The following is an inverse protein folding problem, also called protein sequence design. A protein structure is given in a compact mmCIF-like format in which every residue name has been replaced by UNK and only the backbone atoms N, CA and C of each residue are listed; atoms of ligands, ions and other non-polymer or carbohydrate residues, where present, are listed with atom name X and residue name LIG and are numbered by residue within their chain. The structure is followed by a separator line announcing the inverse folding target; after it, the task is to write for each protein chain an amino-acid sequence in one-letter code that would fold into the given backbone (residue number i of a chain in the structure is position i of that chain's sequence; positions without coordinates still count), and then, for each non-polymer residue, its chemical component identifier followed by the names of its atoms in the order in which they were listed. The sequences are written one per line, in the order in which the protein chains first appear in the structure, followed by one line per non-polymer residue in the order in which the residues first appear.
data_IF_020467845789
#
_entry.id   IF_020467845789
#
_cell.length_a   1.000
_cell.length_b   1.000
_cell.length_c   1.000
_cell.angle_alpha   90.00
_cell.angle_beta   90.00
_cell.angle_gamma   90.00
#
_symmetry.space_group_name_H-M   'P 1'
#
loop_
_entity.id
_entity.type
_entity.pdbx_description
1 polymer ?
#
# COMPACT_ATOMS: atom_id res chain seq x y z
N UNK A 1 17.81 15.64 -34.20
CA UNK A 1 18.76 14.29 -34.22
C UNK A 1 18.21 14.24 -32.83
N UNK A 2 17.51 13.17 -32.53
CA UNK A 2 17.87 12.51 -30.76
C UNK A 2 19.15 12.56 -30.59
N UNK A 3 19.62 12.85 -29.57
CA UNK A 3 21.28 12.39 -29.43
C UNK A 3 20.53 11.54 -27.79
N UNK A 4 21.05 10.28 -28.30
CA UNK A 4 20.55 9.44 -26.92
C UNK A 4 21.80 9.76 -26.16
N UNK A 5 21.73 10.26 -25.05
CA UNK A 5 22.15 10.64 -24.03
C UNK A 5 22.70 9.46 -23.49
N UNK A 6 23.59 8.38 -23.16
CA UNK A 6 24.44 7.36 -22.60
C UNK A 6 23.43 7.20 -21.51
N UNK A 7 22.29 6.36 -21.34
CA UNK A 7 22.10 6.36 -19.68
C UNK A 7 22.49 5.77 -19.21
N UNK A 8 23.23 6.45 -17.93
CA UNK A 8 24.30 6.12 -16.92
C UNK A 8 23.81 4.69 -16.12
N UNK A 9 23.11 3.71 -16.71
CA UNK A 9 23.01 2.35 -15.95
C UNK A 9 23.38 2.26 -14.37
N UNK A 10 24.66 2.25 -14.35
CA UNK A 10 25.51 1.95 -13.14
C UNK A 10 25.28 3.02 -11.84
N UNK A 11 25.25 4.31 -12.13
CA UNK A 11 24.31 5.97 -11.17
C UNK A 11 23.12 5.15 -11.13
N UNK A 12 22.38 4.65 -11.57
CA UNK A 12 21.17 4.41 -11.88
C UNK A 12 20.74 3.31 -10.52
N UNK A 13 21.28 2.64 -11.16
CA UNK A 13 20.95 1.08 -10.42
C UNK A 13 21.56 1.56 -8.93
N UNK A 14 22.78 2.18 -8.52
CA UNK A 14 22.90 2.34 -7.15
C UNK A 14 21.82 3.25 -6.63
N UNK A 15 21.37 4.32 -7.64
CA UNK A 15 20.54 4.90 -6.62
C UNK A 15 18.82 4.51 -6.33
N UNK A 16 18.57 3.66 -7.12
CA UNK A 16 17.67 3.06 -7.20
C UNK A 16 17.89 1.72 -5.67
N UNK A 17 19.09 0.78 -5.07
CA UNK A 17 19.15 0.42 -4.72
C UNK A 17 19.07 1.17 -3.33
N UNK A 18 20.07 1.79 -3.04
CA UNK A 18 20.26 3.43 -2.07
C UNK A 18 18.87 3.40 -1.93
N UNK A 19 17.66 3.98 -2.66
CA UNK A 19 16.84 4.37 -2.35
C UNK A 19 15.91 3.28 -1.62
N UNK A 20 15.72 2.35 -2.19
CA UNK A 20 15.05 0.76 -1.82
C UNK A 20 15.47 0.94 -0.21
N UNK A 21 16.41 0.66 -0.03
CA UNK A 21 16.61 0.00 1.27
C UNK A 21 16.56 1.23 2.21
N UNK A 22 16.74 2.80 1.94
CA UNK A 22 16.43 3.48 2.70
C UNK A 22 14.65 3.91 3.40
N UNK A 23 14.42 3.31 2.21
CA UNK A 23 12.70 3.78 2.09
C UNK A 23 12.46 2.59 3.14
N UNK A 24 12.63 1.04 2.21
CA UNK A 24 12.06 0.23 3.63
C UNK A 24 12.72 -0.19 4.94
N UNK A 25 14.14 0.71 5.41
CA UNK A 25 14.36 0.63 6.17
C UNK A 25 13.87 1.67 7.38
N UNK A 26 13.25 2.64 7.00
CA UNK A 26 12.85 3.88 7.38
C UNK A 26 11.37 3.47 7.82
N UNK A 27 10.77 2.86 6.68
CA UNK A 27 9.41 2.16 7.16
C UNK A 27 9.38 0.87 8.61
N UNK A 28 10.39 -0.03 8.60
CA UNK A 28 11.02 -0.69 9.30
C UNK A 28 10.76 0.12 10.65
N UNK A 29 11.71 1.19 10.97
CA UNK A 29 12.01 1.93 12.31
C UNK A 29 11.19 2.78 12.73
N UNK A 30 10.03 3.27 11.68
CA UNK A 30 8.61 3.92 12.13
C UNK A 30 7.67 2.92 12.44
N UNK A 31 7.30 1.54 11.66
CA UNK A 31 6.99 0.54 12.31
C UNK A 31 7.54 0.01 13.93
N UNK A 32 8.28 -0.45 13.96
CA UNK A 32 9.00 -0.62 15.55
C UNK A 32 8.67 0.38 16.25
N UNK A 33 8.99 1.79 16.08
CA UNK A 33 8.76 2.74 17.01
C UNK A 33 7.64 2.92 17.64
N UNK A 34 6.50 3.05 16.75
CA UNK A 34 5.54 3.37 16.86
C UNK A 34 4.50 2.30 17.47
N UNK A 35 5.21 0.91 17.18
CA UNK A 35 4.61 -0.29 18.51
C UNK A 35 5.57 -0.28 19.50
N UNK A 36 6.28 0.45 19.31
CA UNK A 36 6.92 0.41 20.53
C UNK A 36 5.97 1.33 21.50
N UNK A 37 5.51 2.72 21.25
CA UNK A 37 5.12 3.53 22.06
C UNK A 37 3.39 3.19 21.86
N UNK A 38 3.24 2.79 21.45
CA UNK A 38 1.71 2.09 21.07
C UNK A 38 1.68 0.78 22.74
N UNK A 39 2.19 0.18 22.55
CA UNK A 39 2.49 -0.64 24.03
C UNK A 39 2.44 -0.01 25.30
N UNK A 40 3.24 0.89 25.25
CA UNK A 40 3.42 1.73 26.49
C UNK A 40 2.25 2.45 26.75
N UNK A 41 1.20 2.89 25.62
CA UNK A 41 -0.22 3.19 26.27
C UNK A 41 -0.76 2.64 26.16
N UNK A 42 -0.82 1.34 26.42
CA UNK A 42 -1.66 0.12 26.46
C UNK A 42 -2.65 -0.60 25.28
N UNK A 43 -1.96 0.18 24.21
CA UNK A 43 -2.83 -0.28 23.14
C UNK A 43 -2.75 -1.64 22.77
N UNK A 44 -3.68 -2.66 22.12
CA UNK A 44 -3.55 -4.12 22.12
C UNK A 44 -2.87 -4.38 20.96
N UNK A 45 -2.40 -5.82 21.09
CA UNK A 45 -1.46 -6.18 20.09
C UNK A 45 -2.21 -6.31 18.72
N UNK A 46 -3.86 -6.59 19.16
CA UNK A 46 -4.62 -6.61 17.85
C UNK A 46 -4.69 -5.54 17.19
N UNK A 47 -5.14 -4.21 17.63
CA UNK A 47 -4.90 -2.92 16.95
C UNK A 47 -3.51 -2.64 16.24
N UNK A 48 -2.13 -3.09 17.29
CA UNK A 48 -1.02 -2.81 16.53
C UNK A 48 -0.70 -3.30 15.31
N UNK A 49 -1.40 -4.38 15.38
CA UNK A 49 -1.29 -5.63 13.84
C UNK A 49 -2.30 -4.51 12.76
N UNK A 50 -3.75 -4.63 13.06
CA UNK A 50 -4.56 -4.23 12.35
C UNK A 50 -4.13 -3.09 11.73
N UNK A 51 -3.96 -1.82 12.52
CA UNK A 51 -3.09 -0.19 12.14
C UNK A 51 -1.65 -0.22 11.78
N UNK A 52 -0.90 -0.16 12.90
CA UNK A 52 0.96 -0.16 12.81
C UNK A 52 1.26 -0.65 11.51
N UNK A 53 0.91 -2.78 11.85
CA UNK A 53 1.85 -3.17 10.87
C UNK A 53 1.49 -3.08 9.52
N UNK A 54 0.11 -2.84 9.22
CA UNK A 54 -0.25 -3.01 7.69
C UNK A 54 -0.71 -1.75 7.00
N UNK A 55 -0.27 -0.48 8.09
CA UNK A 55 -0.05 0.98 7.06
C UNK A 55 1.32 1.03 7.04
N UNK A 56 2.02 0.13 8.01
CA UNK A 56 3.62 -0.03 7.60
C UNK A 56 3.99 -0.23 6.61
N UNK A 57 3.60 -1.72 6.11
CA UNK A 57 4.39 -2.15 4.93
C UNK A 57 3.91 -1.51 3.92
N UNK A 58 2.69 -0.55 4.13
CA UNK A 58 2.32 0.27 2.54
C UNK A 58 3.20 1.74 2.45
N UNK A 59 3.78 1.90 3.77
CA UNK A 59 4.52 3.92 4.07
C UNK A 59 5.23 3.65 2.25
N UNK A 60 6.31 2.30 2.32
CA UNK A 60 7.27 2.71 1.01
C UNK A 60 6.64 3.14 -0.34
N UNK A 61 5.53 2.47 -0.55
CA UNK A 61 4.58 2.43 -1.19
C UNK A 61 3.89 4.07 -1.37
N UNK A 62 3.65 4.35 -0.67
CA UNK A 62 2.86 6.05 0.03
C UNK A 62 3.91 6.88 -0.13
N UNK A 63 4.88 6.78 -0.10
CA UNK A 63 6.37 7.86 0.23
C UNK A 63 6.55 7.64 -1.41
N UNK A 64 6.74 6.91 -2.58
CA UNK A 64 7.40 6.59 -3.64
C UNK A 64 6.14 7.80 -4.69
N UNK A 65 4.71 6.76 -3.90
CA UNK A 65 3.47 7.74 -5.19
C UNK A 65 3.32 9.02 -4.46
N UNK A 66 3.78 9.54 -3.54
CA UNK A 66 3.91 11.12 -3.21
C UNK A 66 4.95 11.93 -3.56
N UNK A 67 5.89 11.04 -3.64
CA UNK A 67 7.36 11.91 -4.69
C UNK A 67 6.98 11.85 -5.89
N UNK A 68 6.58 11.39 -6.28
CA UNK A 68 6.29 10.54 -7.83
C UNK A 68 5.20 11.87 -8.51
N UNK A 69 3.68 12.02 -7.58
CA UNK A 69 3.09 13.18 -7.75
C UNK A 69 3.72 14.36 -7.39
N UNK A 70 4.20 14.55 -6.38
CA UNK A 70 5.40 15.64 -6.44
C UNK A 70 5.86 16.60 -7.81
N UNK A 71 6.51 15.26 -8.46
CA UNK A 71 7.50 15.68 -9.67
C UNK A 71 6.72 15.24 -10.81
N UNK A 72 5.15 15.68 -10.45
CA UNK A 72 4.40 15.54 -12.04
C UNK A 72 4.17 14.37 -12.51
N UNK A 73 4.52 13.21 -12.20
CA UNK A 73 4.65 11.99 -12.89
C UNK A 73 3.58 11.38 -12.01
N UNK A 74 2.22 11.66 -12.29
CA UNK A 74 1.12 10.44 -11.85
C UNK A 74 0.82 9.49 -12.31
N UNK A 75 1.35 9.01 -13.44
CA UNK A 75 0.90 7.82 -13.95
C UNK A 75 1.76 6.82 -13.58
N UNK A 76 3.36 7.32 -12.97
CA UNK A 76 4.14 6.48 -12.14
C UNK A 76 3.33 6.12 -10.75
N UNK A 77 2.83 6.62 -10.43
CA UNK A 77 2.04 6.96 -8.50
C UNK A 77 1.13 6.36 -9.37
N UNK A 78 0.31 5.74 -9.99
CA UNK A 78 -0.81 5.36 -10.52
C UNK A 78 -0.53 3.48 -10.80
N UNK A 79 0.89 3.63 -11.18
CA UNK A 79 1.57 2.31 -11.40
C UNK A 79 1.83 1.62 -10.75
N UNK A 80 2.63 2.42 -9.58
CA UNK A 80 2.68 1.79 -8.14
C UNK A 80 1.62 1.51 -7.63
N UNK A 81 0.51 2.15 -7.12
CA UNK A 81 -0.18 1.74 -6.43
C UNK A 81 -0.94 -0.06 -6.78
N UNK A 82 -1.38 0.42 -8.16
CA UNK A 82 -1.98 -0.98 -9.13
C UNK A 82 -1.44 -2.04 -8.92
N UNK A 83 0.51 -1.60 -9.39
CA UNK A 83 1.45 -2.76 -9.05
C UNK A 83 1.61 -3.39 -8.02
N UNK A 84 1.66 -2.44 -6.81
CA UNK A 84 1.86 -3.02 -5.75
C UNK A 84 0.93 -3.95 -4.99
N UNK A 85 -0.66 -3.37 -5.29
CA UNK A 85 -1.63 -4.46 -5.63
C UNK A 85 -1.56 -5.87 -5.55
N UNK A 86 -1.32 -5.77 -7.26
CA UNK A 86 -1.65 -6.78 -7.82
C UNK A 86 0.03 -8.05 -7.55
N UNK A 87 0.90 -7.18 -6.86
CA UNK A 87 2.35 -7.94 -6.62
C UNK A 87 2.07 -8.71 -4.82
N UNK A 88 1.04 -8.01 -4.50
CA UNK A 88 0.41 -8.20 -3.07
C UNK A 88 -0.55 -9.58 -3.06
N UNK A 89 -1.47 -9.71 -4.19
CA UNK A 89 -2.00 -11.14 -4.66
C UNK A 89 -1.61 -12.11 -5.31
N UNK A 90 -0.98 -12.06 -6.02
CA UNK A 90 0.20 -12.51 -6.77
C UNK A 90 1.31 -13.42 -6.38
N UNK A 91 1.93 -12.59 -6.07
CA UNK A 91 3.35 -13.21 -5.07
C UNK A 91 3.12 -13.55 -3.54
N UNK A 92 2.81 -12.74 -3.29
CA UNK A 92 2.91 -12.95 -1.27
C UNK A 92 1.60 -13.38 -1.21
N UNK A 93 -0.05 -13.52 -1.46
CA UNK A 93 -1.06 -14.07 -1.30
C UNK A 93 -0.42 -15.93 -1.95
N UNK A 94 -0.44 -15.64 -2.91
CA UNK A 94 -0.01 -16.66 -4.04
C UNK A 94 0.88 -17.72 -3.46
N UNK A 95 2.19 -17.40 -3.49
CA UNK A 95 3.20 -18.00 -2.85
C UNK A 95 2.72 -18.54 -1.50
N UNK A 96 2.20 -17.47 -0.22
CA UNK A 96 1.49 -18.24 0.64
C UNK A 96 1.02 -19.54 1.10
N UNK A 97 -0.36 -19.86 -0.51
CA UNK A 97 -1.49 -20.49 -0.50
C UNK A 97 -0.71 -21.56 -1.11
N UNK A 98 0.59 -21.38 -2.06
CA UNK A 98 1.50 -22.80 -2.43
C UNK A 98 2.17 -23.19 -1.02
N UNK A 99 2.59 -22.76 -0.16
CA UNK A 99 3.20 -23.01 0.56
C UNK A 99 2.22 -23.69 2.09
N UNK A 100 1.35 -23.28 2.34
CA UNK A 100 0.36 -23.73 3.15
C UNK A 100 -1.01 -23.23 2.45
N UNK A 101 -2.30 -24.67 3.16
CA UNK A 101 -3.31 -24.28 2.80
C UNK A 101 -4.36 -22.74 3.50
N UNK A 102 -4.08 -22.23 2.88
CA UNK A 102 -4.93 -20.96 3.81
C UNK A 102 -6.34 -21.45 3.67
N UNK A 103 -6.80 -21.33 4.91
CA UNK A 103 -8.01 -21.59 6.25
C UNK A 103 -8.98 -20.30 5.94
N UNK A 104 -9.61 -20.06 5.50
CA UNK A 104 -10.06 -18.68 5.63
C UNK A 104 -12.09 -19.09 6.31
N UNK A 105 -11.91 -18.22 7.30
CA UNK A 105 -13.50 -18.27 7.78
C UNK A 105 -14.19 -17.28 6.94
N UNK A 106 -15.22 -18.17 5.97
CA UNK A 106 -16.05 -17.21 4.71
C UNK A 106 -16.86 -16.15 6.06
N UNK A 107 -17.07 -16.49 6.89
CA UNK A 107 -18.75 -15.54 7.63
C UNK A 107 -18.05 -14.73 8.37
N UNK A 108 -16.81 -14.51 8.71
CA UNK A 108 -15.62 -13.70 9.52
C UNK A 108 -14.97 -12.79 8.24
N UNK A 109 -14.41 -12.90 7.33
CA UNK A 109 -13.88 -12.20 6.39
C UNK A 109 -15.11 -11.70 5.43
N UNK A 110 -16.16 -12.14 5.45
CA UNK A 110 -17.85 -11.55 4.22
C UNK A 110 -17.02 -10.32 3.96
N UNK A 111 -17.20 -9.23 5.12
CA UNK A 111 -17.55 -7.77 4.74
C UNK A 111 -15.83 -7.31 4.53
N UNK A 112 -14.91 -7.95 5.15
CA UNK A 112 -13.45 -7.30 4.34
C UNK A 112 -13.65 -7.71 2.81
N UNK A 113 -13.69 -8.85 2.47
CA UNK A 113 -13.74 -9.04 1.02
C UNK A 113 -14.53 -8.54 0.09
N UNK A 114 -16.26 -8.11 1.10
CA UNK A 114 -17.17 -7.29 -0.47
C UNK A 114 -16.62 -5.89 -0.34
N UNK A 115 -15.93 -4.72 0.69
CA UNK A 115 -15.18 -3.58 0.89
C UNK A 115 -13.58 -3.60 -0.05
N UNK A 116 -13.39 -4.59 0.14
CA UNK A 116 -12.18 -4.67 -0.85
C UNK A 116 -12.28 -4.97 -2.14
N UNK A 117 -13.04 -5.66 -2.77
CA UNK A 117 -13.55 -5.72 -4.16
C UNK A 117 -14.39 -4.28 -4.58
N UNK A 118 -15.35 -3.56 -3.53
CA UNK A 118 -15.63 -2.12 -3.66
C UNK A 118 -14.97 -1.20 -4.18
N UNK A 119 -13.39 -1.16 -3.11
CA UNK A 119 -12.52 -0.25 -3.42
C UNK A 119 -11.86 -0.71 -4.31
N UNK A 120 -11.49 -1.28 -4.88
CA UNK A 120 -11.37 -1.84 -6.19
C UNK A 120 -11.57 -1.38 -7.41
N UNK A 121 -13.47 -1.72 -7.29
CA UNK A 121 -13.92 -0.86 -8.57
C UNK A 121 -13.65 -0.01 -8.63
N UNK A 122 -14.22 0.75 -7.35
CA UNK A 122 -14.28 1.92 -6.84
C UNK A 122 -12.75 3.15 -7.54
N UNK A 123 -11.51 2.23 -7.11
CA UNK A 123 -10.12 2.67 -8.18
C UNK A 123 -10.27 2.86 -9.66
N UNK A 124 -11.02 1.24 -9.83
CA UNK A 124 -10.75 1.37 -11.76
C UNK A 124 -11.68 2.38 -12.03
N UNK A 125 -13.03 2.74 -11.53
CA UNK A 125 -13.95 3.80 -12.10
C UNK A 125 -13.12 5.03 -11.82
N UNK A 126 -12.28 5.27 -11.25
CA UNK A 126 -11.69 6.87 -10.67
C UNK A 126 -10.88 7.05 -11.98
N UNK A 127 -10.31 5.84 -12.06
CA UNK A 127 -9.09 5.72 -12.83
C UNK A 127 -9.32 6.11 -14.60
N UNK A 128 -10.52 4.96 -14.85
CA UNK A 128 -11.11 5.04 -15.91
C UNK A 128 -11.47 6.66 -16.50
N UNK A 129 -12.69 7.08 -15.89
CA UNK A 129 -12.83 8.38 -15.59
C UNK A 129 -11.74 9.98 -15.53
N UNK A 130 -10.63 9.41 -15.20
CA UNK A 130 -10.20 10.30 -14.61
C UNK A 130 -10.50 10.94 -13.29
N UNK A 131 -11.04 10.94 -12.45
CA UNK A 131 -11.22 11.73 -11.36
C UNK A 131 -10.85 11.78 -10.44
N UNK A 132 -9.23 12.39 -10.95
CA UNK A 132 -8.49 12.83 -9.57
C UNK A 132 -8.90 14.15 -8.70
N UNK A 133 -9.64 13.83 -7.98
CA UNK A 133 -10.19 15.31 -7.34
C UNK A 133 -11.09 14.73 -5.97
N UNK A 134 -10.86 15.78 -5.11
CA UNK A 134 -11.38 15.67 -3.55
C UNK A 134 -12.70 14.35 -3.45
N UNK A 135 -13.36 14.71 -4.11
CA UNK A 135 -14.79 13.53 -3.92
C UNK A 135 -14.32 12.09 -4.26
N UNK A 136 -13.46 11.77 -5.04
CA UNK A 136 -12.73 10.58 -5.05
C UNK A 136 -12.11 9.96 -3.78
N UNK A 137 -11.32 11.14 -3.62
CA UNK A 137 -10.13 10.74 -2.28
C UNK A 137 -11.22 10.75 -0.93
N UNK A 138 -12.28 11.57 -0.79
CA UNK A 138 -13.08 11.06 0.34
C UNK A 138 -13.98 10.10 0.09
N UNK A 139 -14.20 9.75 -0.66
CA UNK A 139 -15.08 8.56 -1.05
C UNK A 139 -14.07 7.33 -0.43
N UNK A 140 -13.25 7.20 -1.05
CA UNK A 140 -11.98 6.06 -1.13
C UNK A 140 -11.72 5.67 0.34
N UNK A 141 -11.61 7.14 1.21
CA UNK A 141 -11.33 7.51 2.75
C UNK A 141 -12.69 6.79 4.01
N UNK A 142 -13.62 7.16 3.10
CA UNK A 142 -15.04 6.57 3.42
C UNK A 142 -15.24 5.45 3.87
N UNK A 143 -14.57 4.55 2.47
CA UNK A 143 -14.79 2.86 2.78
C UNK A 143 -13.18 2.53 3.45
N UNK A 144 -11.98 3.48 3.60
CA UNK A 144 -11.26 2.59 4.51
C UNK A 144 -12.09 2.90 5.94
N UNK A 145 -12.36 4.01 6.27
CA UNK A 145 -13.22 4.46 7.33
C UNK A 145 -14.23 2.85 7.82
N UNK A 146 -14.85 2.62 7.08
CA UNK A 146 -16.23 1.52 7.02
C UNK A 146 -15.10 0.14 7.46
N UNK A 147 -14.57 -0.23 7.00
CA UNK A 147 -13.06 -1.11 6.90
C UNK A 147 -12.96 -1.18 8.52
N UNK A 148 -12.17 -0.47 9.10
CA UNK A 148 -11.76 -0.12 10.48
C UNK A 148 -13.03 -0.26 11.49
N UNK A 149 -13.86 0.52 10.60
CA UNK A 149 -15.05 0.37 12.11
C UNK A 149 -15.43 -0.72 12.10
N UNK A 150 -15.70 -1.82 11.00
CA UNK A 150 -16.18 -3.32 11.05
C UNK A 150 -15.20 -3.76 11.82
N UNK A 151 -13.73 -4.25 11.36
CA UNK A 151 -12.44 -4.59 12.03
C UNK A 151 -12.60 -4.62 13.48
N UNK A 152 -13.12 -3.52 14.11
CA UNK A 152 -12.82 -3.10 15.41
C UNK A 152 -13.65 -3.12 16.40
N UNK A 153 -15.11 -4.13 15.63
CA UNK A 153 -16.23 -4.38 16.54
C UNK A 153 -15.87 -5.83 16.46
#
# INVERSE_FOLDING_TARGET
TLVLEKFKWGKTIILLIVGFVLTIGGASFVVESGTNIARVFGVSEWIIGLFLIALGTSLPELVVSLVAIRKGNAEMSIGNIIGSNVANFSMVLGSAALLSPLTIDLVATKFDMLIMVAASISLVFILANRLYNKAGAIFLLIILALFIQNSLI
#
